data_IF_351132227274
#
_entry.id   IF_351132227274
#
_cell.length_a   1.000
_cell.length_b   1.000
_cell.length_c   1.000
_cell.angle_alpha   90.00
_cell.angle_beta   90.00
_cell.angle_gamma   90.00
#
_symmetry.space_group_name_H-M   'P 1'
#
loop_
_entity.id
_entity.type
_entity.pdbx_description
1 polymer ?
#
# COMPACT_ATOMS: atom_id res chain seq x y z
N UNK A 1 21.07 -5.50 -13.00
CA UNK A 1 19.46 -5.23 -12.62
C UNK A 1 18.75 -6.09 -12.94
N UNK A 2 17.79 -7.13 -12.56
CA UNK A 2 17.15 -8.16 -13.48
C UNK A 2 16.54 -6.96 -14.43
N UNK A 3 16.16 -7.88 -15.12
CA UNK A 3 15.33 -7.40 -16.52
C UNK A 3 13.95 -8.00 -16.15
N UNK A 4 13.22 -7.32 -15.63
CA UNK A 4 11.76 -7.26 -15.51
C UNK A 4 10.81 -7.20 -16.35
N UNK A 5 10.70 -8.36 -17.16
CA UNK A 5 10.22 -8.26 -18.63
C UNK A 5 8.71 -8.89 -18.32
N UNK A 6 7.95 -9.30 -17.83
CA UNK A 6 6.90 -9.46 -17.32
C UNK A 6 6.00 -8.58 -17.48
N UNK A 7 5.08 -8.08 -18.09
CA UNK A 7 3.87 -7.25 -18.47
C UNK A 7 2.66 -7.55 -18.28
N UNK A 8 2.60 -9.15 -18.47
CA UNK A 8 1.44 -9.60 -18.22
C UNK A 8 1.35 -10.21 -17.16
N UNK A 9 0.25 -9.89 -16.25
CA UNK A 9 -0.15 -10.31 -14.83
C UNK A 9 -1.34 -11.59 -14.69
N UNK A 10 -0.89 -12.63 -14.47
CA UNK A 10 -2.13 -13.74 -14.74
C UNK A 10 -1.92 -14.65 -14.05
N UNK A 11 -2.92 -15.46 -13.36
CA UNK A 11 -2.96 -16.64 -12.75
C UNK A 11 -3.83 -16.18 -11.36
N UNK A 12 -3.36 -17.50 -10.41
CA UNK A 12 -3.79 -17.26 -9.05
C UNK A 12 -3.55 -16.35 -8.06
N UNK A 13 -2.08 -16.35 -8.44
CA UNK A 13 -1.67 -15.43 -7.23
C UNK A 13 -1.84 -13.54 -8.10
N UNK A 14 -2.59 -13.60 -8.92
CA UNK A 14 -3.41 -12.08 -9.15
C UNK A 14 -4.56 -12.36 -8.87
N UNK A 15 -5.39 -13.16 -9.27
CA UNK A 15 -6.75 -13.24 -9.43
C UNK A 15 -6.99 -13.29 -7.83
N UNK A 16 -6.31 -14.00 -6.81
CA UNK A 16 -6.08 -14.70 -5.12
C UNK A 16 -6.19 -13.17 -4.52
N UNK A 17 -5.22 -12.50 -4.87
CA UNK A 17 -4.75 -11.30 -3.81
C UNK A 17 -5.22 -10.07 -4.53
N UNK A 18 -5.66 -8.83 -3.51
CA UNK A 18 -6.27 -7.71 -3.48
C UNK A 18 -4.60 -7.05 -3.87
N UNK A 19 -3.92 -7.23 -3.30
CA UNK A 19 -2.85 -6.26 -3.25
C UNK A 19 -1.76 -6.85 -4.60
N UNK A 20 -1.97 -7.36 -5.52
CA UNK A 20 -1.52 -7.53 -6.78
C UNK A 20 -2.11 -6.68 -7.56
N UNK A 21 -3.13 -5.36 -7.24
CA UNK A 21 -3.92 -4.10 -7.92
C UNK A 21 -2.28 -3.05 -7.24
N UNK A 22 -1.49 -3.41 -6.62
CA UNK A 22 -0.56 -2.01 -6.21
C UNK A 22 0.56 -2.70 -7.35
N UNK A 23 0.83 -3.78 -7.99
CA UNK A 23 1.46 -3.74 -9.13
C UNK A 23 0.96 -3.17 -10.26
N UNK A 24 0.36 -2.83 -10.06
CA UNK A 24 -0.21 -1.48 -11.68
C UNK A 24 0.62 -0.26 -11.96
N UNK A 25 0.90 0.41 -10.63
CA UNK A 25 1.09 1.45 -10.70
C UNK A 25 2.90 1.20 -10.85
N UNK A 26 3.53 -0.30 -10.00
CA UNK A 26 5.14 -0.21 -10.00
C UNK A 26 5.08 -0.57 -11.65
N UNK A 27 4.73 -1.20 -12.31
CA UNK A 27 4.84 -1.46 -13.62
C UNK A 27 4.57 -0.75 -14.77
N UNK A 28 3.31 0.14 -14.88
CA UNK A 28 3.49 1.83 -15.23
C UNK A 28 4.67 2.67 -15.16
N UNK A 29 5.03 2.32 -13.94
CA UNK A 29 6.15 3.33 -13.93
C UNK A 29 7.69 3.04 -14.46
N UNK A 30 7.60 1.62 -14.41
CA UNK A 30 8.59 0.46 -15.02
C UNK A 30 8.73 0.50 -16.35
N UNK A 31 7.51 0.00 -17.03
CA UNK A 31 7.49 -0.67 -18.47
C UNK A 31 6.50 -0.04 -18.76
N UNK A 32 6.00 1.12 -18.65
CA UNK A 32 4.76 2.00 -19.54
C UNK A 32 3.74 1.35 -20.27
N UNK A 33 3.49 0.06 -19.52
CA UNK A 33 2.84 -0.89 -19.98
C UNK A 33 2.08 -2.12 -19.26
N UNK A 34 1.21 -2.72 -18.88
CA UNK A 34 0.89 -3.81 -18.35
C UNK A 34 -0.43 -4.40 -18.63
N UNK A 35 -0.66 -5.64 -19.00
CA UNK A 35 -1.99 -6.46 -18.75
C UNK A 35 -1.98 -7.34 -17.99
N UNK A 36 -3.54 -7.00 -17.13
CA UNK A 36 -4.18 -7.87 -15.94
C UNK A 36 -5.05 -8.12 -15.89
N UNK A 37 -5.27 -9.40 -15.07
CA UNK A 37 -6.75 -10.25 -14.85
C UNK A 37 -7.21 -9.23 -13.72
N UNK A 38 -8.87 -8.85 -13.56
CA UNK A 38 -9.07 -8.51 -12.23
C UNK A 38 -8.66 -9.18 -11.28
N UNK A 39 -8.28 -8.06 -10.08
CA UNK A 39 -7.56 -7.85 -8.95
C UNK A 39 -8.62 -8.80 -7.92
N UNK A 40 -8.26 -10.35 -7.64
CA UNK A 40 -9.36 -10.65 -6.79
C UNK A 40 -8.91 -10.67 -5.54
N UNK A 41 -9.10 -11.47 -4.59
CA UNK A 41 -9.86 -11.00 -3.41
C UNK A 41 -10.80 -11.64 -2.22
N UNK A 42 -11.06 -11.10 -0.83
CA UNK A 42 -11.64 -11.95 -0.48
C UNK A 42 -13.35 -11.23 -1.01
N UNK A 43 -13.92 -12.20 -0.65
CA UNK A 43 -15.29 -12.39 -1.24
C UNK A 43 -16.75 -11.92 -0.96
N UNK A 44 -16.11 -10.51 0.14
CA UNK A 44 -17.13 -9.68 1.52
C UNK A 44 -17.67 -8.38 0.73
N UNK A 45 -17.42 -8.59 -0.44
CA UNK A 45 -18.29 -7.56 -1.08
C UNK A 45 -17.99 -6.74 -2.42
N UNK A 46 -18.17 -5.81 -3.51
CA UNK A 46 -18.06 -5.01 -4.27
C UNK A 46 -16.78 -4.40 -4.35
N UNK A 47 -15.72 -4.57 -4.07
CA UNK A 47 -14.44 -3.35 -4.29
C UNK A 47 -13.88 -3.06 -5.19
N UNK A 48 -14.39 -1.84 -5.91
CA UNK A 48 -14.17 -0.99 -6.98
C UNK A 48 -12.75 -0.43 -7.14
N UNK A 49 -12.10 -0.54 -7.93
CA UNK A 49 -10.96 -0.12 -8.98
C UNK A 49 -10.37 1.33 -9.05
N UNK A 50 -12.12 2.10 -9.11
CA UNK A 50 -12.52 3.31 -9.97
C UNK A 50 -11.22 4.07 -9.67
N UNK A 51 -11.14 4.49 -7.93
CA UNK A 51 -9.84 5.28 -7.71
C UNK A 51 -8.79 5.28 -8.09
N UNK A 52 -8.03 3.94 -8.07
CA UNK A 52 -7.01 3.47 -8.78
C UNK A 52 -7.19 3.97 -10.47
N UNK A 53 -7.88 3.59 -11.38
CA UNK A 53 -8.08 4.18 -12.58
C UNK A 53 -8.06 5.61 -12.80
N UNK A 54 -9.08 6.17 -12.03
CA UNK A 54 -8.98 7.39 -12.41
C UNK A 54 -8.02 8.30 -12.07
N UNK A 55 -7.59 8.16 -10.83
CA UNK A 55 -6.12 8.84 -10.54
C UNK A 55 -4.58 8.41 -11.65
N UNK A 56 -4.28 7.14 -11.70
CA UNK A 56 -3.59 6.93 -12.92
C UNK A 56 -3.64 7.32 -14.03
N UNK A 57 -5.09 7.66 -14.06
CA UNK A 57 -5.59 7.93 -15.65
C UNK A 57 -5.31 9.78 -15.84
N UNK A 58 -5.14 10.50 -14.43
CA UNK A 58 -4.55 11.75 -14.58
C UNK A 58 -2.91 11.69 -14.78
N UNK A 59 -2.30 10.97 -14.31
CA UNK A 59 -1.19 10.62 -14.50
C UNK A 59 -1.12 10.63 -15.87
N UNK A 60 -1.80 10.49 -17.17
CA UNK A 60 -1.60 9.78 -18.63
C UNK A 60 -1.48 8.38 -18.95
N UNK A 61 -2.17 7.69 -17.81
CA UNK A 61 -2.73 6.21 -18.23
C UNK A 61 -3.91 6.18 -19.27
N UNK A 62 -4.11 5.20 -19.93
CA UNK A 62 -5.06 4.78 -21.09
C UNK A 62 -5.41 3.74 -20.39
N UNK A 63 -6.34 3.22 -20.09
CA UNK A 63 -7.30 1.92 -20.01
C UNK A 63 -8.00 1.23 -20.98
N UNK A 64 -8.04 -0.19 -21.30
CA UNK A 64 -9.07 -0.81 -22.27
C UNK A 64 -8.98 -2.07 -21.01
N UNK A 65 -10.41 -2.58 -21.65
CA UNK A 65 -10.89 -3.76 -21.06
C UNK A 65 -11.36 -4.36 -22.06
N UNK A 66 -10.27 -5.47 -22.72
CA UNK A 66 -10.84 -6.72 -23.45
C UNK A 66 -10.51 -8.38 -23.07
N UNK A 67 -11.42 -8.93 -23.25
CA UNK A 67 -11.57 -10.44 -22.68
C UNK A 67 -11.36 -10.70 -21.27
N UNK A 68 -11.77 -9.87 -20.59
CA UNK A 68 -11.80 -9.92 -19.09
C UNK A 68 -10.74 -9.38 -18.73
N UNK A 69 -9.79 -8.46 -19.07
CA UNK A 69 -8.35 -8.17 -18.62
C UNK A 69 -8.97 -6.52 -18.68
N UNK A 70 -7.88 -6.09 -17.77
CA UNK A 70 -7.63 -4.76 -17.79
C UNK A 70 -6.46 -4.49 -18.05
N UNK A 71 -6.29 -3.81 -19.40
CA UNK A 71 -4.96 -3.14 -20.14
C UNK A 71 -4.71 -1.95 -19.74
N UNK A 72 -3.37 -1.47 -19.38
CA UNK A 72 -3.02 -0.36 -18.89
C UNK A 72 -1.85 0.17 -19.91
N UNK A 73 -1.76 1.66 -20.20
CA UNK A 73 -0.65 2.11 -20.88
C UNK A 73 -0.47 3.00 -20.91
N UNK A 74 0.62 4.04 -20.86
CA UNK A 74 1.20 5.53 -20.86
C UNK A 74 2.32 6.01 -21.82
N UNK A 75 2.54 6.52 -22.53
CA UNK A 75 3.28 6.86 -23.53
C UNK A 75 4.61 7.38 -22.78
N UNK A 76 4.14 8.12 -21.85
CA UNK A 76 4.90 8.40 -20.38
C UNK A 76 3.89 9.16 -19.25
N UNK A 77 4.27 8.55 -18.12
CA UNK A 77 4.01 9.08 -17.27
C UNK A 77 4.24 10.36 -16.53
N UNK A 78 3.21 11.26 -16.18
CA UNK A 78 3.34 12.82 -15.75
C UNK A 78 3.02 12.94 -14.28
N UNK A 79 3.55 14.06 -14.02
CA UNK A 79 3.15 14.25 -12.01
C UNK A 79 1.98 15.10 -12.92
N UNK A 80 1.18 14.98 -11.21
CA UNK A 80 -0.65 15.24 -11.61
C UNK A 80 -0.98 15.47 -9.73
N UNK A 81 -1.83 16.71 -10.27
CA UNK A 81 -2.73 16.79 -8.84
C UNK A 81 -3.88 15.89 -8.67
N UNK A 82 -3.78 15.57 -7.50
CA UNK A 82 -4.97 14.03 -7.50
C UNK A 82 -5.76 14.59 -6.10
N UNK A 83 -7.20 14.24 -6.52
CA UNK A 83 -7.71 14.59 -5.03
C UNK A 83 -8.59 13.36 -5.16
N UNK A 84 -8.37 12.37 -4.17
CA UNK A 84 -9.03 11.39 -3.54
C UNK A 84 -10.40 11.80 -2.81
N UNK A 85 -11.57 11.44 -3.09
CA UNK A 85 -12.56 12.04 -2.72
C UNK A 85 -12.61 11.03 -1.21
N UNK A 86 -12.27 9.62 -0.72
CA UNK A 86 -12.24 9.10 0.18
C UNK A 86 -10.71 8.77 0.25
N UNK A 87 -10.49 8.34 1.76
CA UNK A 87 -9.00 7.55 1.88
C UNK A 87 -8.77 6.55 1.40
N UNK A 88 -7.74 6.05 0.53
CA UNK A 88 -8.18 4.71 0.01
C UNK A 88 -6.28 4.36 -0.41
N UNK A 89 -5.58 3.51 0.68
CA UNK A 89 -4.58 3.13 1.34
C UNK A 89 -3.81 2.34 0.32
N UNK A 90 -4.68 1.31 -0.81
CA UNK A 90 -3.67 0.98 -1.75
C UNK A 90 -4.27 1.74 -2.92
N UNK A 91 -5.18 3.37 -3.36
CA UNK A 91 -4.37 4.23 -4.11
C UNK A 91 -4.05 4.69 -4.29
N UNK A 92 -3.54 5.34 -2.56
CA UNK A 92 -2.65 5.95 -2.22
C UNK A 92 -1.32 5.21 -2.65
N UNK A 93 -1.26 4.25 -2.56
CA UNK A 93 0.32 3.40 -2.73
C UNK A 93 0.02 3.39 -3.84
N UNK A 94 -0.96 2.56 -4.96
CA UNK A 94 -0.73 2.63 -6.58
C UNK A 94 -0.31 4.11 -7.23
N UNK A 95 -0.75 5.25 -7.03
CA UNK A 95 -0.12 6.41 -6.73
C UNK A 95 0.98 6.52 -7.02
N UNK A 96 1.75 6.66 -5.30
CA UNK A 96 3.33 6.62 -5.20
C UNK A 96 4.09 6.03 -5.74
N UNK A 97 3.79 4.66 -6.42
CA UNK A 97 4.67 3.55 -6.89
C UNK A 97 4.57 4.26 -8.74
N UNK A 98 3.49 4.62 -9.27
CA UNK A 98 3.99 5.43 -10.36
C UNK A 98 4.34 6.32 -10.42
N UNK A 99 3.97 7.32 -9.58
CA UNK A 99 4.80 8.69 -9.40
C UNK A 99 6.01 9.05 -9.17
N UNK A 100 7.06 8.18 -8.68
CA UNK A 100 8.19 8.20 -8.02
C UNK A 100 9.24 7.96 -10.09
N UNK A 101 8.06 7.73 -10.53
CA UNK A 101 8.93 7.24 -11.75
C UNK A 101 8.43 8.62 -13.02
N UNK A 102 7.27 8.99 -12.60
CA UNK A 102 6.48 9.90 -13.70
C UNK A 102 7.39 11.25 -13.33
N UNK A 103 7.28 11.97 -14.42
CA UNK A 103 8.02 13.26 -14.91
C UNK A 103 7.41 14.68 -14.54
N UNK A 104 7.61 14.78 -13.15
CA UNK A 104 7.28 16.27 -12.77
C UNK A 104 6.81 15.72 -11.20
N UNK A 105 6.26 16.51 -10.39
CA UNK A 105 5.49 16.55 -9.01
C UNK A 105 3.98 15.83 -9.31
N UNK A 106 4.14 14.97 -8.41
CA UNK A 106 2.62 14.76 -7.72
C UNK A 106 2.02 14.83 -6.77
N UNK A 107 0.79 15.12 -6.82
CA UNK A 107 0.31 16.12 -5.38
C UNK A 107 -1.13 15.30 -5.20
N UNK A 108 -0.98 14.52 -3.76
CA UNK A 108 -2.14 13.53 -3.52
C UNK A 108 -2.79 14.46 -2.25
N UNK A 109 -4.14 15.25 -2.68
CA UNK A 109 -4.85 15.30 -1.69
C UNK A 109 -5.35 14.52 -1.28
N UNK A 110 -6.02 14.31 0.23
CA UNK A 110 -7.44 12.90 0.79
C UNK A 110 -6.45 11.43 0.70
N UNK A 111 -5.20 11.84 0.22
CA UNK A 111 -4.20 10.44 1.16
C UNK A 111 -4.57 9.55 2.16
N UNK A 112 -4.26 8.63 2.34
CA UNK A 112 -4.44 7.74 3.25
C UNK A 112 -3.14 7.89 4.24
N UNK A 113 -3.53 7.87 5.53
CA UNK A 113 -2.55 8.16 6.51
C UNK A 113 -1.58 7.03 7.30
N UNK A 114 -2.69 5.79 6.98
CA UNK A 114 -2.01 4.39 7.53
C UNK A 114 -0.59 4.24 7.70
N UNK A 115 -0.13 3.77 8.34
CA UNK A 115 1.07 3.34 8.93
C UNK A 115 1.95 2.71 7.33
N UNK A 116 0.82 1.60 6.88
CA UNK A 116 1.66 0.80 5.79
C UNK A 116 2.06 2.01 4.42
N UNK A 117 1.15 2.92 4.30
CA UNK A 117 1.39 4.45 3.49
C UNK A 117 2.90 5.03 3.56
N UNK A 118 3.08 4.88 4.95
CA UNK A 118 4.31 5.58 5.72
C UNK A 118 5.46 4.86 5.23
N UNK A 119 5.22 3.68 5.54
CA UNK A 119 6.11 2.74 5.28
C UNK A 119 6.37 2.40 4.25
N UNK A 120 5.92 2.50 3.42
CA UNK A 120 6.07 2.06 1.49
C UNK A 120 6.73 3.58 1.62
N UNK A 121 6.56 4.90 1.94
CA UNK A 121 6.85 6.26 1.88
C UNK A 121 9.14 6.07 1.95
N UNK A 122 8.92 5.51 3.20
CA UNK A 122 10.14 5.06 4.00
C UNK A 122 10.89 4.04 2.97
N UNK A 123 10.48 3.08 2.49
CA UNK A 123 11.01 2.22 1.68
C UNK A 123 11.53 3.20 0.37
N UNK A 124 10.86 3.35 -0.33
CA UNK A 124 10.80 4.51 -1.75
C UNK A 124 12.09 5.86 -1.37
N UNK A 125 11.69 6.44 -0.38
CA UNK A 125 13.08 7.37 -0.19
C UNK A 125 14.01 6.66 0.27
N UNK A 126 14.63 5.36 0.71
CA UNK A 126 15.69 4.74 0.76
C UNK A 126 16.00 4.12 -0.16
N UNK A 127 15.37 3.66 -1.39
CA UNK A 127 15.49 4.37 -2.62
C UNK A 127 15.90 4.94 -3.72
N UNK A 128 16.01 6.02 -3.13
CA UNK A 128 16.32 7.52 -3.31
C UNK A 128 15.32 8.46 -3.99
N UNK A 129 14.09 7.78 -4.14
CA UNK A 129 12.84 8.91 -4.06
C UNK A 129 12.60 10.01 -3.07
N UNK A 130 12.39 11.04 -3.33
CA UNK A 130 11.78 12.31 -2.95
C UNK A 130 10.12 12.41 -2.61
N UNK A 131 10.31 12.02 -1.28
CA UNK A 131 8.25 12.24 -1.02
C UNK A 131 8.43 13.14 0.42
N UNK A 132 7.19 13.53 0.61
CA UNK A 132 6.62 14.60 1.21
C UNK A 132 5.33 14.26 1.75
N UNK A 133 4.73 14.40 3.04
CA UNK A 133 3.42 14.77 3.68
C UNK A 133 2.89 13.00 4.03
N UNK A 134 3.68 12.21 3.78
CA UNK A 134 3.88 10.40 4.16
C UNK A 134 2.92 10.37 5.49
N UNK A 135 2.02 9.96 5.65
CA UNK A 135 1.37 9.97 7.38
C UNK A 135 0.38 11.55 7.20
N UNK A 136 0.09 12.00 6.35
CA UNK A 136 -0.55 13.23 5.99
C UNK A 136 -2.01 12.87 5.50
N UNK A 137 -2.59 13.65 5.21
CA UNK A 137 -3.93 13.46 4.02
C UNK A 137 -3.07 14.05 2.99
N UNK A 138 -1.92 14.79 3.01
CA UNK A 138 -1.18 15.54 1.55
C UNK A 138 0.09 14.62 1.48
N UNK A 139 0.29 14.21 0.75
CA UNK A 139 1.45 14.08 -0.20
C UNK A 139 2.14 14.13 -1.52
N UNK A 140 3.45 14.97 -0.99
CA UNK A 140 3.96 15.36 -2.64
C UNK A 140 5.05 14.29 -3.06
N UNK A 141 4.88 13.81 -3.72
CA UNK A 141 6.08 13.21 -4.53
C UNK A 141 6.75 13.59 -5.84
N UNK A 142 7.86 14.07 -5.90
CA UNK A 142 9.04 14.61 -6.82
C UNK A 142 9.78 13.16 -7.76
N UNK A 143 8.90 13.10 -8.78
CA UNK A 143 9.33 11.83 -9.91
C UNK A 143 10.10 11.92 -10.90
N UNK A 144 10.60 11.51 -11.39
CA UNK A 144 11.80 11.43 -12.60
C UNK A 144 13.40 11.47 -12.12
N UNK A 145 13.30 10.58 -10.80
CA UNK A 145 14.45 10.44 -10.13
C UNK A 145 15.31 9.08 -10.14
N UNK A 146 16.84 8.82 -10.75
CA UNK A 146 16.62 7.44 -10.79
C UNK A 146 16.54 6.64 -9.21
N UNK A 147 16.07 5.64 -8.93
CA UNK A 147 15.99 4.46 -7.97
C UNK A 147 17.08 3.61 -8.13
N UNK A 148 17.31 3.32 -7.08
CA UNK A 148 18.38 2.37 -6.59
C UNK A 148 18.34 0.99 -5.89
N UNK A 149 18.62 0.42 -5.17
CA UNK A 149 18.67 -1.14 -4.72
C UNK A 149 19.02 -0.30 -3.11
N UNK A 150 17.74 -0.81 -2.23
CA UNK A 150 18.51 -0.33 -0.84
C UNK A 150 17.78 -1.87 0.32
N UNK A 151 18.86 -1.63 1.11
CA UNK A 151 18.52 -2.55 2.22
C UNK A 151 17.24 -2.10 3.04
N UNK A 152 16.22 -2.52 3.46
CA UNK A 152 14.98 -2.05 4.04
C UNK A 152 14.57 -3.20 5.02
N UNK A 153 14.01 -2.96 6.51
CA UNK A 153 13.15 -3.85 7.22
C UNK A 153 12.24 -3.33 6.98
N UNK A 154 11.05 -4.25 7.02
CA UNK A 154 9.52 -3.51 7.05
C UNK A 154 9.65 -3.95 8.42
N UNK A 155 8.55 -3.23 9.15
CA UNK A 155 7.79 -3.19 10.35
C UNK A 155 6.76 -4.03 10.18
N UNK A 156 6.55 -5.08 11.33
CA UNK A 156 5.75 -5.80 11.63
C UNK A 156 3.86 -5.21 11.36
N UNK A 157 3.34 -6.45 11.08
CA UNK A 157 2.00 -6.73 10.91
C UNK A 157 1.46 -6.03 12.03
N UNK A 158 0.89 -5.00 12.39
CA UNK A 158 -0.18 -4.51 13.18
C UNK A 158 -1.80 -4.99 13.12
N UNK A 159 -2.04 -5.53 11.75
CA UNK A 159 -3.19 -6.43 11.62
C UNK A 159 -2.84 -7.83 12.17
N UNK A 160 -1.85 -8.79 12.17
CA UNK A 160 -1.79 -9.36 12.67
C UNK A 160 -1.51 -9.68 13.87
N UNK A 161 -0.78 -8.50 14.76
CA UNK A 161 -0.71 -8.85 15.88
C UNK A 161 -1.84 -8.04 16.70
N UNK A 162 -2.84 -7.22 15.87
CA UNK A 162 -4.21 -7.25 16.34
C UNK A 162 -5.04 -8.14 16.83
N UNK A 163 -4.81 -8.92 15.54
CA UNK A 163 -5.82 -10.12 16.14
C UNK A 163 -5.21 -11.34 16.39
N UNK A 164 -4.05 -11.25 16.94
CA UNK A 164 -3.88 -12.72 17.71
C UNK A 164 -3.80 -12.15 19.40
N UNK A 165 -3.63 -10.53 19.75
CA UNK A 165 -4.02 -9.46 20.73
C UNK A 165 -5.38 -9.94 21.45
N UNK A 166 -6.75 -9.88 20.23
CA UNK A 166 -7.91 -10.06 20.38
C UNK A 166 -8.40 -11.60 20.74
N UNK A 167 -7.52 -12.22 19.86
CA UNK A 167 -7.78 -14.30 20.09
C UNK A 167 -7.40 -14.16 21.95
N UNK A 168 -6.28 -13.78 22.13
CA UNK A 168 -5.54 -13.99 23.69
C UNK A 168 -7.16 -13.88 24.61
N UNK A 169 -7.02 -12.23 24.43
CA UNK A 169 -8.41 -11.75 25.64
C UNK A 169 -9.47 -12.59 25.16
N UNK A 170 -10.17 -12.83 24.15
CA UNK A 170 -11.43 -13.86 23.64
C UNK A 170 -11.59 -15.00 24.40
N UNK A 171 -10.12 -15.97 24.47
CA UNK A 171 -9.98 -17.11 24.37
C UNK A 171 -9.49 -17.43 26.28
N UNK A 172 -8.75 -16.26 26.98
CA UNK A 172 -8.15 -16.24 27.79
C UNK A 172 -6.74 -16.78 27.90
N UNK A 173 -5.98 -16.55 28.16
CA UNK A 173 -4.38 -16.88 28.56
C UNK A 173 -3.38 -15.87 28.81
N UNK A 174 -2.30 -16.26 28.18
CA UNK A 174 -1.16 -15.53 28.43
C UNK A 174 0.01 -15.46 26.87
N UNK A 175 -0.28 -14.69 26.13
CA UNK A 175 0.62 -14.44 24.96
C UNK A 175 1.89 -13.48 25.29
N UNK A 176 3.04 -13.45 24.52
CA UNK A 176 4.06 -12.14 23.88
C UNK A 176 4.06 -12.57 22.39
N UNK A 177 3.46 -11.18 22.06
CA UNK A 177 3.66 -10.86 21.05
C UNK A 177 4.70 -9.95 20.53
N UNK A 178 5.87 -10.96 19.92
CA UNK A 178 6.99 -10.22 19.54
C UNK A 178 7.30 -9.76 18.12
N UNK A 179 8.23 -8.21 18.59
CA UNK A 179 8.00 -7.28 17.46
C UNK A 179 6.75 -6.29 17.24
N UNK A 180 5.75 -6.56 18.03
CA UNK A 180 4.52 -6.04 17.99
C UNK A 180 4.45 -4.75 17.31
N UNK A 181 4.42 -3.86 16.60
CA UNK A 181 3.97 -2.88 16.78
C UNK A 181 3.15 -1.68 17.34
N UNK A 182 3.75 -1.71 18.79
CA UNK A 182 2.68 -0.86 19.54
C UNK A 182 2.54 0.48 19.57
N UNK A 183 3.63 1.49 18.71
CA UNK A 183 3.61 2.44 18.67
C UNK A 183 2.07 2.96 17.01
N UNK A 184 2.10 1.83 16.78
CA UNK A 184 0.83 1.78 15.41
C UNK A 184 -0.57 1.10 15.80
N UNK A 185 -0.28 0.60 16.97
CA UNK A 185 -1.43 -0.32 17.90
C UNK A 185 -3.03 0.66 18.85
N UNK A 186 -2.79 1.73 18.93
CA UNK A 186 -3.15 2.78 19.89
C UNK A 186 -4.22 2.53 20.28
N UNK A 187 -5.54 2.33 19.14
CA UNK A 187 -6.58 2.03 19.48
C UNK A 187 -7.15 0.91 19.94
N UNK A 188 -6.54 -0.78 19.03
CA UNK A 188 -6.68 -1.40 19.66
C UNK A 188 -6.19 -2.07 21.05
N UNK A 189 -5.28 -1.55 21.62
CA UNK A 189 -4.27 -1.58 23.13
C UNK A 189 -5.91 -1.36 23.69
N UNK A 190 -6.03 0.39 23.72
CA UNK A 190 -7.29 0.96 24.56
C UNK A 190 -8.51 -0.13 24.55
N UNK A 191 -8.93 -0.76 23.27
CA UNK A 191 -10.14 -1.52 23.27
C UNK A 191 -9.69 -2.29 23.75
N UNK A 192 -8.60 -3.26 23.63
CA UNK A 192 -7.96 -4.27 24.36
C UNK A 192 -8.15 -4.51 26.10
N UNK A 193 -7.78 -3.41 26.42
CA UNK A 193 -8.00 -2.70 28.30
C UNK A 193 -9.46 -2.35 28.30
N UNK A 194 -10.23 -2.06 27.48
CA UNK A 194 -11.84 -1.92 27.84
C UNK A 194 -12.16 -3.10 27.95
N UNK A 195 -12.07 -4.06 27.29
CA UNK A 195 -12.38 -5.22 26.93
C UNK A 195 -12.12 -6.28 28.39
N UNK A 196 -11.30 -5.52 29.43
CA UNK A 196 -10.81 -6.61 30.82
C UNK A 196 -9.06 -7.24 30.32
N UNK A 197 -8.88 -7.22 29.24
CA UNK A 197 -7.15 -7.55 28.99
C UNK A 197 -6.29 -6.54 29.89
N UNK A 198 -4.96 -7.17 30.50
CA UNK A 198 -4.03 -6.72 30.97
C UNK A 198 -2.97 -6.44 30.03
N UNK A 199 -2.55 -5.43 30.15
CA UNK A 199 -1.31 -5.53 28.54
C UNK A 199 0.15 -4.50 29.11
N UNK A 200 0.56 -5.40 28.88
CA UNK A 200 2.73 -4.74 29.55
C UNK A 200 3.24 -4.34 27.51
N UNK A 201 3.43 -3.36 27.57
CA UNK A 201 3.82 -2.76 25.91
C UNK A 201 5.53 -2.73 26.62
N UNK A 202 6.51 -3.58 26.16
CA UNK A 202 7.66 -3.80 26.36
C UNK A 202 8.07 -2.78 24.95
N UNK A 203 9.85 -2.89 25.00
CA UNK A 203 10.57 -2.99 23.47
C UNK A 203 10.30 -3.64 22.39
N UNK A 204 10.74 -4.86 23.18
CA UNK A 204 10.95 -5.92 22.41
C UNK A 204 9.24 -6.89 21.81
N UNK A 205 7.75 -5.98 22.64
CA UNK A 205 6.69 -6.49 21.81
C UNK A 205 5.84 -6.17 23.01
N UNK A 206 4.80 -7.12 23.31
CA UNK A 206 3.75 -6.63 23.67
C UNK A 206 3.36 -8.17 25.07
N UNK A 207 3.05 -8.10 26.20
CA UNK A 207 2.85 -8.91 26.84
C UNK A 207 0.57 -8.99 27.28
N UNK A 208 0.39 -9.89 26.79
CA UNK A 208 -1.14 -9.86 26.88
C UNK A 208 -2.05 -10.87 27.89
N UNK A 209 -2.59 -10.47 28.79
CA UNK A 209 -2.92 -11.51 29.64
C UNK A 209 -4.83 -11.00 29.78
#
# INVERSE_FOLDING_TARGET
SAEVCRRDMRGEAITGMRSSLCLLGALLGRCGQVVMEHPGGCVIGVRPIDLHLKALSRMGVRFTEEAGKLKASAESLHGADISLPIPSVGATENIMLAAVMAQGDTRITGAAMEPEVTELAGYLKRCGARIEGAGTDRIVIHGGKTLYGADYRICSDRIVAGTYLFACIGAGGNVFLEDAPSAQMGTPLKVAEQMGGKLCVAEEGIYVQ
#
